data_IF_411409187861
#
_entry.id   IF_411409187861
#
_cell.length_a   1.000
_cell.length_b   1.000
_cell.length_c   1.000
_cell.angle_alpha   90.00
_cell.angle_beta   90.00
_cell.angle_gamma   90.00
#
_symmetry.space_group_name_H-M   'P 1'
#
loop_
_entity.id
_entity.type
_entity.pdbx_description
1 polymer ?
#
# COMPACT_ATOMS: atom_id res chain seq x y z
N UNK A 1 1.88 10.67 -25.05
CA UNK A 1 0.97 11.81 -24.58
C UNK A 1 0.14 11.77 -23.40
N UNK A 2 0.15 12.39 -22.17
CA UNK A 2 -0.68 11.89 -20.98
C UNK A 2 -2.22 12.53 -21.57
N UNK A 3 -2.64 11.37 -20.54
CA UNK A 3 -4.28 11.53 -20.92
C UNK A 3 -4.90 12.06 -19.48
N UNK A 4 -5.60 12.69 -19.47
CA UNK A 4 -6.10 13.21 -18.18
C UNK A 4 -7.69 13.17 -18.10
N UNK A 5 -8.50 11.58 -17.27
CA UNK A 5 -9.42 11.53 -17.66
C UNK A 5 -10.19 12.10 -16.58
N UNK A 6 -11.10 12.95 -16.17
CA UNK A 6 -11.93 13.41 -15.03
C UNK A 6 -12.78 12.14 -15.08
N UNK A 7 -13.46 11.54 -15.41
CA UNK A 7 -14.36 10.84 -15.19
C UNK A 7 -13.80 9.12 -14.76
N UNK A 8 -12.52 9.41 -15.54
CA UNK A 8 -12.21 7.97 -14.42
C UNK A 8 -11.46 8.19 -12.60
N UNK A 9 -11.19 9.57 -12.72
CA UNK A 9 -10.60 10.04 -11.91
C UNK A 9 -11.87 9.70 -10.84
N UNK A 10 -13.07 10.56 -11.24
CA UNK A 10 -14.56 10.43 -10.00
C UNK A 10 -14.56 8.94 -10.13
N UNK A 11 -14.82 8.38 -11.09
CA UNK A 11 -14.99 6.49 -10.83
C UNK A 11 -13.86 5.85 -9.68
N UNK A 12 -12.79 5.92 -9.83
CA UNK A 12 -12.20 5.37 -8.64
C UNK A 12 -12.38 5.87 -7.70
N UNK A 13 -12.52 7.15 -7.02
CA UNK A 13 -12.80 7.74 -6.08
C UNK A 13 -13.90 7.00 -5.46
N UNK A 14 -15.36 6.81 -6.35
CA UNK A 14 -16.07 6.48 -5.97
C UNK A 14 -16.35 4.72 -5.52
N UNK A 15 -15.34 3.92 -6.52
CA UNK A 15 -14.86 2.53 -6.27
C UNK A 15 -14.52 2.46 -4.32
N UNK A 16 -13.11 3.25 -4.50
CA UNK A 16 -12.39 3.21 -3.18
C UNK A 16 -13.38 3.46 -1.45
N UNK A 17 -14.72 4.60 -2.54
CA UNK A 17 -15.72 4.65 -0.94
C UNK A 17 -16.75 3.08 -0.68
N UNK A 18 -16.81 2.81 -1.58
CA UNK A 18 -17.59 1.23 -1.94
C UNK A 18 -16.36 -0.01 -1.12
N UNK A 19 -15.39 0.23 -1.21
CA UNK A 19 -14.39 -0.76 -0.83
C UNK A 19 -14.64 -1.08 0.53
N UNK A 20 -14.81 -0.33 1.51
CA UNK A 20 -15.42 -0.44 2.76
C UNK A 20 -14.85 -1.40 3.51
N UNK A 21 -13.35 -1.72 3.66
CA UNK A 21 -12.40 -3.04 3.64
C UNK A 21 -11.62 -1.42 4.75
N UNK A 22 -11.05 -2.02 5.62
CA UNK A 22 -10.11 -1.39 6.98
C UNK A 22 -8.82 -0.78 6.38
N UNK A 23 -8.75 -0.55 4.91
CA UNK A 23 -7.41 -0.17 4.09
C UNK A 23 -7.34 0.99 4.24
N UNK A 24 -6.24 2.04 4.21
CA UNK A 24 -6.77 3.15 4.63
C UNK A 24 -6.57 4.33 3.60
N UNK A 25 -6.10 3.67 2.48
CA UNK A 25 -6.13 4.44 1.03
C UNK A 25 -5.89 3.84 -0.03
N UNK A 26 -6.94 3.08 -0.52
CA UNK A 26 -6.52 2.19 -1.56
C UNK A 26 -6.54 3.09 -3.05
N UNK A 27 -5.66 3.48 -3.57
CA UNK A 27 -5.51 4.26 -4.86
C UNK A 27 -4.69 3.51 -6.26
N UNK A 28 -6.43 2.63 -6.54
CA UNK A 28 -6.16 2.72 -8.41
C UNK A 28 -5.36 3.35 -9.36
N UNK A 29 -4.63 2.87 -10.04
CA UNK A 29 -4.12 3.11 -11.18
C UNK A 29 -4.88 2.19 -12.56
N UNK A 30 -5.52 3.34 -12.78
CA UNK A 30 -6.35 2.33 -13.82
C UNK A 30 -5.67 2.49 -15.21
N UNK A 31 -4.53 2.58 -15.21
CA UNK A 31 -3.35 3.10 -16.81
C UNK A 31 -2.64 2.03 -16.47
N UNK A 32 -2.78 0.57 -15.32
CA UNK A 32 -1.60 -0.41 -15.05
C UNK A 32 -2.55 -1.40 -15.14
N UNK A 33 -2.09 -2.52 -14.64
CA UNK A 33 -2.40 -3.99 -14.22
C UNK A 33 -1.89 -4.05 -13.15
N UNK A 34 -1.39 -2.77 -12.01
CA UNK A 34 -0.75 -2.62 -10.97
C UNK A 34 -1.91 -1.72 -10.05
N UNK A 35 -1.92 -1.92 -8.62
CA UNK A 35 -2.83 -1.06 -7.51
C UNK A 35 -1.50 -1.03 -6.76
N UNK A 36 -1.82 0.30 -6.19
CA UNK A 36 -1.72 0.99 -5.03
C UNK A 36 -2.17 1.04 -3.93
N UNK A 37 -1.70 0.97 -2.68
CA UNK A 37 -2.89 0.42 -1.58
C UNK A 37 -1.61 1.14 -0.33
N UNK A 38 -2.96 2.04 0.70
CA UNK A 38 -1.97 2.59 1.38
C UNK A 38 -2.24 1.74 3.02
N UNK A 39 -1.41 1.53 3.73
CA UNK A 39 -1.67 0.85 4.88
C UNK A 39 -1.36 0.87 6.24
N UNK A 40 -1.92 1.31 6.92
CA UNK A 40 -1.50 1.79 8.41
C UNK A 40 -1.24 0.55 9.19
N UNK A 41 -0.03 0.54 9.91
CA UNK A 41 0.53 -0.60 10.52
C UNK A 41 -0.02 -0.91 11.80
N UNK A 42 -0.48 -2.01 11.88
CA UNK A 42 -1.56 -1.84 13.32
C UNK A 42 -0.08 -2.40 14.62
N UNK A 43 -0.47 -2.63 15.44
CA UNK A 43 0.18 -2.72 17.00
C UNK A 43 0.38 -4.81 16.55
N UNK A 44 1.52 -4.88 16.77
CA UNK A 44 2.06 -6.31 16.32
C UNK A 44 2.04 -7.57 14.73
N UNK A 45 1.43 -6.31 13.91
CA UNK A 45 1.50 -6.46 13.10
C UNK A 45 2.88 -6.92 12.15
N UNK A 46 2.60 -8.12 11.08
CA UNK A 46 3.79 -8.90 10.94
C UNK A 46 5.04 -8.15 10.56
N UNK A 47 4.60 -6.97 9.86
CA UNK A 47 5.38 -6.02 9.45
C UNK A 47 6.44 -5.19 10.37
N UNK A 48 5.98 -5.55 11.14
CA UNK A 48 6.99 -4.78 12.62
C UNK A 48 7.62 -5.57 13.08
N UNK A 49 8.10 -6.96 12.76
CA UNK A 49 9.09 -7.81 13.09
C UNK A 49 10.04 -8.28 12.93
N UNK A 50 10.18 -7.91 11.52
CA UNK A 50 11.25 -8.04 10.99
C UNK A 50 11.63 -6.65 10.09
N UNK A 51 12.98 -6.61 9.40
CA UNK A 51 13.55 -5.33 8.23
C UNK A 51 12.90 -5.99 6.98
N UNK A 52 12.70 -4.83 5.99
CA UNK A 52 11.72 -5.24 4.91
C UNK A 52 12.81 -6.27 3.74
N UNK A 53 13.67 -6.23 4.17
CA UNK A 53 14.65 -6.97 3.20
C UNK A 53 13.87 -9.13 3.87
N UNK A 54 13.87 -8.97 5.11
CA UNK A 54 13.47 -10.19 5.74
C UNK A 54 11.97 -10.12 5.33
N UNK A 55 11.31 -9.68 5.46
CA UNK A 55 9.76 -9.92 5.35
C UNK A 55 9.67 -10.45 3.36
N UNK A 56 9.64 -12.13 3.72
CA UNK A 56 8.98 -12.61 2.51
C UNK A 56 7.63 -12.06 1.33
N UNK A 57 8.10 -10.70 1.67
CA UNK A 57 7.15 -10.22 0.47
C UNK A 57 6.81 -11.07 -0.88
N UNK A 58 5.53 -11.02 -1.27
CA UNK A 58 4.95 -11.76 -2.15
C UNK A 58 5.64 -11.43 -3.63
N UNK A 59 5.46 -12.29 -4.42
CA UNK A 59 5.95 -11.82 -5.86
C UNK A 59 4.87 -10.60 -6.56
N UNK A 60 5.38 -9.70 -7.28
CA UNK A 60 4.56 -9.08 -7.56
C UNK A 60 4.05 -8.11 -6.68
N UNK A 61 4.77 -7.64 -5.27
CA UNK A 61 4.29 -6.77 -4.56
C UNK A 61 6.10 -5.98 -4.36
N UNK A 62 5.73 -4.41 -4.29
CA UNK A 62 6.38 -3.54 -4.01
C UNK A 62 6.25 -2.64 -3.04
N UNK A 63 7.25 -2.18 -2.38
CA UNK A 63 6.91 -0.88 -1.13
C UNK A 63 7.48 0.21 -1.98
N UNK A 64 6.65 0.75 -2.00
CA UNK A 64 6.89 2.53 -2.64
C UNK A 64 7.42 3.51 -1.75
N UNK A 65 6.80 3.44 -0.26
CA UNK A 65 7.47 4.35 0.71
C UNK A 65 6.75 4.17 1.85
N UNK A 66 6.94 5.28 2.88
CA UNK A 66 6.13 5.06 3.76
C UNK A 66 6.04 6.31 4.39
N UNK A 67 5.66 7.08 5.17
CA UNK A 67 5.35 8.41 6.04
C UNK A 67 4.94 7.82 7.41
N UNK A 68 5.57 8.58 8.60
CA UNK A 68 6.15 8.17 9.56
C UNK A 68 5.96 9.73 10.70
N UNK A 69 4.63 10.02 11.37
CA UNK A 69 4.63 11.19 11.66
C UNK A 69 4.62 12.37 10.95
N UNK A 70 3.81 12.39 9.50
CA UNK A 70 3.62 13.08 8.91
C UNK A 70 5.03 13.43 7.72
N UNK A 71 6.04 12.45 7.90
CA UNK A 71 6.99 12.20 7.47
C UNK A 71 7.52 11.62 6.23
N UNK A 72 7.40 11.73 4.73
CA UNK A 72 8.02 10.86 3.80
C UNK A 72 9.58 10.44 4.32
N UNK A 73 9.31 8.68 4.50
CA UNK A 73 10.44 8.37 4.81
C UNK A 73 10.88 7.48 3.57
N UNK A 74 12.55 6.77 2.56
CA UNK A 74 12.62 6.70 1.99
C UNK A 74 12.67 4.54 2.70
N UNK A 75 12.04 3.85 2.23
CA UNK A 75 11.83 2.46 2.58
C UNK A 75 13.15 1.98 1.64
N UNK A 76 14.17 1.17 2.30
CA UNK A 76 15.07 0.26 1.81
C UNK A 76 15.15 -1.27 2.98
N UNK A 77 15.91 -2.22 2.03
CA UNK A 77 15.47 -3.70 3.01
C UNK A 77 15.98 -3.44 4.32
N UNK A 78 16.54 -2.75 5.05
CA UNK A 78 17.40 -2.30 6.57
C UNK A 78 16.11 -1.87 7.03
N UNK A 79 14.86 -1.21 6.62
CA UNK A 79 14.05 -0.28 7.22
C UNK A 79 13.09 -0.84 8.25
N UNK A 80 13.15 -0.24 9.10
CA UNK A 80 12.16 -1.66 10.08
C UNK A 80 10.95 -0.97 10.03
N UNK A 81 9.71 -1.32 9.91
CA UNK A 81 8.39 -0.59 10.24
C UNK A 81 8.07 -0.66 11.28
N UNK A 82 6.99 0.51 11.75
CA UNK A 82 6.70 0.79 13.30
C UNK A 82 4.78 0.58 13.18
N UNK A 83 4.70 0.43 14.44
CA UNK A 83 2.95 1.12 14.34
C UNK A 83 2.62 2.56 13.89
N UNK A 84 1.90 2.33 13.51
CA UNK A 84 1.60 3.76 13.47
C UNK A 84 2.31 4.56 11.72
N UNK A 85 3.02 3.72 11.43
CA UNK A 85 3.61 4.09 9.90
C UNK A 85 2.13 3.65 8.87
N UNK A 86 2.09 4.70 8.21
CA UNK A 86 1.25 4.77 6.98
C UNK A 86 2.22 3.80 5.68
N UNK A 87 2.31 2.76 5.03
CA UNK A 87 2.77 2.11 4.12
C UNK A 87 2.21 2.04 3.05
N UNK A 88 3.22 2.30 2.08
CA UNK A 88 2.65 2.87 0.49
C UNK A 88 2.95 1.38 -0.69
N UNK A 89 2.14 0.37 -0.98
CA UNK A 89 2.40 -0.60 -1.72
C UNK A 89 1.82 -0.51 -3.05
N UNK A 90 2.85 -1.06 -3.67
CA UNK A 90 2.56 -1.85 -5.23
C UNK A 90 2.32 -3.11 -5.31
N UNK A 91 1.52 -3.09 -6.22
CA UNK A 91 1.00 -4.69 -6.10
C UNK A 91 -0.26 -5.11 -7.08
N UNK A 92 0.32 -6.37 -8.15
CA UNK A 92 -0.88 -7.01 -8.90
C UNK A 92 -2.21 -6.90 -7.92
N UNK A 93 -3.14 -6.62 -8.63
CA UNK A 93 -4.65 -6.57 -8.50
C UNK A 93 -4.95 -8.09 -6.95
N UNK A 94 -4.54 -9.24 -7.81
CA UNK A 94 -4.81 -10.36 -6.92
C UNK A 94 -3.61 -10.33 -5.24
N UNK A 95 -3.11 -9.67 -5.32
CA UNK A 95 -1.85 -9.37 -4.02
C UNK A 95 -2.50 -8.90 -2.83
N UNK A 96 -3.57 -7.74 -3.14
CA UNK A 96 -3.71 -7.18 -2.16
C UNK A 96 -4.25 -7.49 -0.89
N UNK A 97 -5.47 -8.49 -0.78
CA UNK A 97 -5.54 -9.73 0.26
C UNK A 97 -4.07 -10.10 0.65
N UNK A 98 -3.36 -10.68 0.35
CA UNK A 98 -1.95 -11.46 0.52
C UNK A 98 -1.47 -10.70 1.91
N UNK A 99 -1.00 -8.74 0.88
CA UNK A 99 -0.53 -8.21 1.62
C UNK A 99 -1.16 -7.34 3.03
N UNK A 100 -2.28 -7.62 3.12
CA UNK A 100 -2.67 -7.09 3.90
C UNK A 100 -2.89 -7.87 5.12
N UNK A 101 -2.38 -9.31 5.45
CA UNK A 101 -1.93 -10.06 6.21
C UNK A 101 -0.84 -9.71 7.08
N UNK A 102 0.13 -8.73 6.56
CA UNK A 102 1.23 -8.50 6.93
C UNK A 102 1.17 -6.99 7.75
N UNK A 103 0.12 -5.95 7.89
CA UNK A 103 -0.26 -5.05 8.44
C UNK A 103 -1.40 -5.52 9.44
N UNK A 104 -1.79 -6.51 9.57
CA UNK A 104 -3.04 -6.86 10.77
C UNK A 104 -2.20 -8.20 11.49
#
# INVERSE_FOLDING_TARGET
GTVINKKLITAGHIYQIMLDADVSNVKCLTFADAEVAEFTVKEGAKITKHQVKDLELPLGVNIGGMIRNGEGLRVTGNTLVQQGDHVVVFCLNTMIKKIEKYFN
#
